data_IF_169332517319
#
_entry.id   IF_169332517319
#
_cell.length_a   1.000
_cell.length_b   1.000
_cell.length_c   1.000
_cell.angle_alpha   90.00
_cell.angle_beta   90.00
_cell.angle_gamma   90.00
#
_symmetry.space_group_name_H-M   'P 1'
#
loop_
_entity.id
_entity.type
_entity.pdbx_description
1 polymer ?
#
# COMPACT_ATOMS: atom_id res chain seq x y z
N UNK A 1 1.38 -50.55 -23.74
CA UNK A 1 2.03 -49.61 -23.37
C UNK A 1 0.95 -48.41 -23.79
N UNK A 2 0.66 -47.85 -22.54
CA UNK A 2 -0.34 -46.77 -22.96
C UNK A 2 0.35 -45.53 -22.78
N UNK A 3 -0.07 -44.42 -23.21
CA UNK A 3 0.43 -43.03 -23.87
C UNK A 3 0.01 -42.22 -22.89
N UNK A 4 0.96 -41.51 -21.85
CA UNK A 4 0.47 -41.18 -20.78
C UNK A 4 0.91 -39.64 -21.50
N UNK A 5 -0.91 -38.97 -21.93
CA UNK A 5 -0.54 -37.66 -22.78
C UNK A 5 -0.61 -36.71 -21.04
N UNK A 6 0.87 -35.94 -21.68
CA UNK A 6 1.07 -34.66 -20.87
C UNK A 6 -0.15 -33.49 -21.13
N UNK A 7 -0.56 -33.76 -20.08
CA UNK A 7 -1.68 -32.57 -19.64
C UNK A 7 -1.46 -31.03 -19.05
N UNK A 8 -0.85 -30.56 -19.44
CA UNK A 8 0.16 -29.74 -18.85
C UNK A 8 -0.48 -28.24 -19.34
N UNK A 9 -1.31 -28.27 -20.29
CA UNK A 9 -1.68 -26.68 -20.99
C UNK A 9 -2.47 -25.86 -20.35
N UNK A 10 -2.29 -24.77 -19.52
CA UNK A 10 -3.06 -24.07 -19.03
C UNK A 10 -4.49 -23.95 -20.03
N UNK A 11 -5.74 -24.09 -19.51
CA UNK A 11 -6.55 -23.80 -20.18
C UNK A 11 -7.05 -22.56 -20.90
N UNK A 12 -7.45 -23.10 -22.48
CA UNK A 12 -7.41 -21.87 -23.33
C UNK A 12 -8.33 -20.56 -22.98
N UNK A 13 -9.41 -21.01 -22.29
CA UNK A 13 -10.46 -19.97 -21.86
C UNK A 13 -9.84 -18.84 -21.00
N UNK A 14 -9.09 -19.02 -19.78
CA UNK A 14 -7.89 -18.23 -18.95
C UNK A 14 -6.69 -17.38 -20.17
N UNK A 15 -6.61 -18.07 -21.05
CA UNK A 15 -5.70 -16.84 -21.57
C UNK A 15 -6.29 -15.95 -22.83
N UNK A 16 -7.64 -16.06 -23.12
CA UNK A 16 -8.13 -15.43 -23.80
C UNK A 16 -9.19 -14.08 -23.04
N UNK A 17 -8.97 -14.50 -21.79
CA UNK A 17 -9.38 -13.41 -20.81
C UNK A 17 -8.34 -12.57 -20.36
N UNK A 18 -7.29 -13.18 -20.17
CA UNK A 18 -6.20 -12.38 -19.97
C UNK A 18 -5.93 -10.99 -20.90
N UNK A 19 -6.03 -10.94 -22.45
CA UNK A 19 -6.23 -10.15 -23.18
C UNK A 19 -7.60 -9.04 -23.36
N UNK A 20 -8.39 -9.63 -22.90
CA UNK A 20 -9.65 -8.88 -22.71
C UNK A 20 -10.20 -7.96 -21.86
N UNK A 21 -9.60 -8.23 -20.66
CA UNK A 21 -9.81 -7.30 -19.23
C UNK A 21 -8.86 -6.42 -18.83
N UNK A 22 -8.76 -5.00 -19.04
CA UNK A 22 -7.98 -4.01 -18.80
C UNK A 22 -7.23 -4.53 -16.80
N UNK A 23 -8.14 -5.02 -16.26
CA UNK A 23 -8.05 -5.16 -14.75
C UNK A 23 -6.85 -6.51 -14.77
N UNK A 24 -7.10 -7.32 -15.60
CA UNK A 24 -5.73 -8.34 -15.84
C UNK A 24 -4.74 -7.78 -16.58
N UNK A 25 -4.61 -7.15 -17.68
CA UNK A 25 -3.78 -6.52 -17.84
C UNK A 25 -2.73 -5.46 -16.55
N UNK A 26 -3.87 -4.78 -15.84
CA UNK A 26 -3.13 -4.40 -14.65
C UNK A 26 -2.27 -4.89 -13.38
N UNK A 27 -3.24 -6.06 -13.46
CA UNK A 27 -2.37 -7.23 -13.05
C UNK A 27 -1.34 -7.67 -13.53
N UNK A 28 -0.87 -7.97 -14.41
CA UNK A 28 0.45 -8.17 -14.94
C UNK A 28 1.51 -7.37 -15.24
N UNK A 29 0.68 -5.78 -15.88
CA UNK A 29 1.61 -4.57 -15.16
C UNK A 29 2.31 -4.71 -13.68
N UNK A 30 1.61 -4.99 -12.24
CA UNK A 30 2.14 -5.08 -11.47
C UNK A 30 2.91 -6.23 -11.36
N UNK A 31 2.63 -7.15 -11.90
CA UNK A 31 3.49 -8.60 -11.98
C UNK A 31 4.81 -8.04 -12.36
N UNK A 32 4.85 -7.48 -13.03
CA UNK A 32 6.47 -6.61 -13.84
C UNK A 32 6.95 -5.90 -12.93
N UNK A 33 6.23 -5.08 -11.74
CA UNK A 33 6.49 -4.54 -10.90
C UNK A 33 6.47 -3.25 -11.23
N UNK A 34 5.66 -2.28 -12.08
CA UNK A 34 6.01 -1.20 -12.85
C UNK A 34 4.71 -0.40 -12.18
N UNK A 35 3.73 -0.80 -11.20
CA UNK A 35 3.59 0.04 -10.63
C UNK A 35 3.64 1.11 -9.69
N UNK A 36 3.24 2.68 -9.90
CA UNK A 36 3.92 3.35 -9.29
C UNK A 36 4.23 3.66 -10.39
N UNK A 37 5.34 4.05 -11.73
CA UNK A 37 6.02 4.31 -12.94
C UNK A 37 5.15 5.11 -13.07
N UNK A 38 5.62 6.69 -13.31
CA UNK A 38 4.71 7.57 -14.52
C UNK A 38 4.96 7.38 -15.87
N UNK A 39 6.02 6.76 -16.47
CA UNK A 39 5.52 6.66 -17.53
C UNK A 39 4.59 5.90 -18.38
N UNK A 40 5.01 4.76 -17.10
CA UNK A 40 3.53 3.72 -17.02
C UNK A 40 2.27 4.28 -17.29
N UNK A 41 2.19 5.46 -16.30
CA UNK A 41 0.77 6.22 -16.19
C UNK A 41 0.23 6.28 -17.20
N UNK A 42 1.52 7.49 -17.81
CA UNK A 42 0.97 8.43 -19.25
C UNK A 42 0.63 7.24 -20.41
N UNK A 43 1.25 6.04 -20.30
CA UNK A 43 0.72 5.23 -21.63
C UNK A 43 -0.45 4.93 -21.38
N UNK A 44 -0.88 4.47 -20.48
CA UNK A 44 -2.34 3.81 -20.16
C UNK A 44 -2.84 4.84 -20.33
N UNK A 45 -2.78 6.05 -19.73
CA UNK A 45 -3.55 7.06 -20.34
C UNK A 45 -4.09 7.30 -21.97
N UNK A 46 -2.48 7.30 -22.55
CA UNK A 46 -2.55 8.36 -23.75
C UNK A 46 -3.02 6.29 -25.10
N UNK A 47 -3.33 5.57 -24.32
CA UNK A 47 -3.11 4.00 -24.75
C UNK A 47 -4.82 3.93 -24.66
N UNK A 48 -5.61 4.43 -23.74
CA UNK A 48 -6.58 4.11 -23.64
C UNK A 48 -7.30 3.02 -22.50
N UNK A 49 -5.93 2.40 -21.94
CA UNK A 49 -6.26 1.63 -20.99
C UNK A 49 -4.29 0.58 -20.74
N UNK A 50 -4.60 -0.19 -19.81
CA UNK A 50 -3.43 -1.06 -19.08
C UNK A 50 -3.43 -2.03 -20.26
N UNK A 51 -4.50 -2.59 -20.92
CA UNK A 51 -4.69 -3.80 -22.09
C UNK A 51 -4.44 -3.20 -23.53
N UNK A 52 -4.07 -2.39 -23.55
CA UNK A 52 -3.66 -1.75 -25.57
C UNK A 52 -2.52 -1.51 -24.88
N UNK A 53 -1.78 -1.09 -23.82
CA UNK A 53 -0.06 -0.79 -23.35
C UNK A 53 0.49 -2.11 -23.43
N UNK A 54 -0.70 -3.17 -22.59
CA UNK A 54 0.63 -4.64 -22.48
C UNK A 54 0.38 -5.34 -24.02
N UNK A 55 -0.83 -4.86 -24.48
CA UNK A 55 -0.23 -5.52 -26.37
C UNK A 55 0.52 -4.59 -27.05
N UNK A 56 0.80 -3.32 -26.91
CA UNK A 56 1.53 -2.76 -27.17
C UNK A 56 3.36 -3.23 -27.27
N UNK A 57 3.22 -3.52 -26.19
CA UNK A 57 4.73 -3.97 -25.98
C UNK A 57 5.25 -5.06 -25.78
N UNK A 58 4.44 -6.19 -26.25
CA UNK A 58 4.30 -7.59 -26.72
C UNK A 58 4.36 -7.45 -27.93
N UNK A 59 3.88 -6.63 -28.71
CA UNK A 59 4.05 -6.72 -30.22
C UNK A 59 5.05 -5.73 -30.75
N UNK A 60 5.36 -4.79 -29.96
CA UNK A 60 6.66 -4.05 -30.35
C UNK A 60 6.06 -2.67 -31.17
N UNK A 61 5.04 -2.75 -31.03
CA UNK A 61 4.69 -1.66 -31.15
C UNK A 61 5.43 0.09 -30.41
N UNK A 62 5.42 1.00 -32.23
CA UNK A 62 6.18 2.44 -31.71
C UNK A 62 5.40 3.09 -30.24
N UNK A 63 3.87 3.08 -30.25
CA UNK A 63 3.08 3.23 -28.95
C UNK A 63 3.84 3.00 -27.66
N UNK A 64 4.48 2.03 -27.90
CA UNK A 64 5.10 1.92 -26.33
C UNK A 64 6.82 2.43 -26.21
N UNK A 65 7.22 3.50 -27.38
CA UNK A 65 8.25 3.89 -27.39
C UNK A 65 8.98 5.10 -26.31
N UNK A 66 7.87 5.51 -25.81
CA UNK A 66 7.95 6.49 -24.97
C UNK A 66 8.70 5.55 -23.14
N UNK A 67 8.40 4.25 -23.03
CA UNK A 67 8.36 3.60 -22.09
C UNK A 67 10.07 3.69 -22.23
N UNK A 68 10.82 3.08 -21.35
CA UNK A 68 12.77 3.42 -20.95
C UNK A 68 12.54 1.49 -21.33
N UNK A 69 13.79 1.30 -22.48
CA UNK A 69 14.27 0.01 -22.27
C UNK A 69 13.74 -1.05 -21.59
N UNK A 70 14.11 -0.83 -20.30
CA UNK A 70 14.34 -1.57 -19.04
C UNK A 70 12.60 -1.89 -18.69
N UNK A 71 11.97 -0.92 -18.67
CA UNK A 71 10.57 -1.00 -18.42
C UNK A 71 9.52 -1.95 -19.76
N UNK A 72 10.14 -1.77 -20.93
CA UNK A 72 9.37 -2.46 -21.87
C UNK A 72 9.74 -4.07 -21.72
N UNK A 73 11.22 -4.15 -21.30
CA UNK A 73 11.73 -5.10 -21.17
C UNK A 73 10.95 -6.04 -20.10
N UNK A 74 10.72 -5.34 -19.07
CA UNK A 74 10.34 -6.12 -17.52
C UNK A 74 8.59 -6.82 -18.14
N UNK A 75 8.08 -5.16 -18.53
CA UNK A 75 6.35 -6.31 -19.16
C UNK A 75 6.82 -7.30 -20.04
N UNK A 76 7.87 -7.40 -20.72
CA UNK A 76 7.48 -8.27 -21.48
C UNK A 76 7.72 -9.49 -21.45
N UNK A 77 8.83 -9.65 -20.00
CA UNK A 77 9.33 -10.69 -19.28
C UNK A 77 8.17 -11.34 -17.93
N UNK A 78 7.80 -9.87 -17.61
CA UNK A 78 7.00 -10.16 -16.50
C UNK A 78 5.57 -10.41 -16.51
N UNK A 79 4.86 -9.69 -17.06
CA UNK A 79 3.52 -9.44 -17.84
C UNK A 79 3.18 -10.16 -18.78
N UNK A 80 3.15 -11.50 -18.11
CA UNK A 80 2.40 -12.87 -18.52
C UNK A 80 1.59 -13.77 -18.25
N UNK A 81 0.68 -14.85 -18.67
CA UNK A 81 -0.01 -15.72 -17.76
C UNK A 81 0.65 -16.81 -16.84
N UNK A 82 1.97 -17.11 -17.17
CA UNK A 82 2.85 -17.68 -15.68
C UNK A 82 2.87 -16.98 -14.66
N UNK A 83 3.12 -15.71 -14.68
CA UNK A 83 2.95 -14.63 -13.63
C UNK A 83 1.64 -14.63 -13.16
N UNK A 84 0.77 -14.31 -13.82
CA UNK A 84 -0.57 -13.57 -13.69
C UNK A 84 -1.53 -14.81 -13.08
N UNK A 85 -1.46 -16.39 -13.15
CA UNK A 85 -2.23 -17.58 -13.20
C UNK A 85 -1.79 -17.62 -11.54
N UNK A 86 -0.33 -17.67 -11.26
CA UNK A 86 -0.31 -17.56 -9.10
C UNK A 86 -1.26 -17.09 -8.85
N UNK A 87 -1.28 -15.72 -9.59
CA UNK A 87 -1.93 -14.41 -8.86
C UNK A 87 -3.11 -14.13 -8.55
N UNK A 88 -3.89 -15.17 -9.62
CA UNK A 88 -5.74 -15.29 -10.00
C UNK A 88 -5.78 -16.45 -8.52
N UNK A 89 -4.93 -17.08 -8.76
CA UNK A 89 -5.09 -18.78 -8.00
C UNK A 89 -5.26 -17.96 -6.41
N UNK A 90 -4.19 -17.06 -5.96
CA UNK A 90 -3.72 -16.37 -4.48
C UNK A 90 -4.85 -15.64 -4.01
N UNK A 91 -5.50 -15.05 -4.81
CA UNK A 91 -6.73 -14.20 -4.89
C UNK A 91 -7.57 -15.16 -4.61
N UNK A 92 -8.53 -16.08 -5.34
CA UNK A 92 -9.62 -17.05 -4.76
C UNK A 92 -9.34 -17.52 -3.71
N UNK A 93 -7.98 -18.25 -3.81
CA UNK A 93 -7.70 -18.87 -2.05
C UNK A 93 -8.07 -17.92 -0.98
N UNK A 94 -7.49 -17.03 -1.51
CA UNK A 94 -7.58 -16.20 0.25
C UNK A 94 -8.59 -15.09 0.33
N UNK A 95 -9.78 -15.24 -0.95
CA UNK A 95 -10.74 -14.23 -1.19
C UNK A 95 -10.34 -12.73 -0.73
N UNK A 96 -9.25 -12.40 -1.89
CA UNK A 96 -8.96 -10.56 -1.97
C UNK A 96 -9.71 -10.18 -3.08
N UNK A 97 -9.92 -8.96 -2.36
CA UNK A 97 -10.71 -8.30 -3.41
C UNK A 97 -10.01 -7.34 -4.01
N UNK A 98 -9.78 -7.14 -5.65
CA UNK A 98 -9.32 -6.43 -6.35
C UNK A 98 -10.21 -4.99 -6.79
N UNK A 99 -9.06 -4.11 -6.27
CA UNK A 99 -9.56 -2.61 -6.56
C UNK A 99 -9.09 -1.82 -7.80
N UNK A 100 -9.51 -1.24 -8.66
CA UNK A 100 -8.61 -0.27 -9.63
C UNK A 100 -9.17 1.23 -9.74
N UNK A 101 -8.39 1.97 -10.48
CA UNK A 101 -8.91 3.23 -10.77
C UNK A 101 -10.52 3.41 -11.17
N UNK A 102 -10.68 2.56 -11.90
CA UNK A 102 -12.23 2.38 -12.70
C UNK A 102 -13.43 1.39 -11.47
N UNK A 103 -12.85 1.43 -10.56
CA UNK A 103 -13.87 0.38 -9.40
C UNK A 103 -14.55 1.95 -8.65
N UNK A 104 -16.02 1.98 -8.49
CA UNK A 104 -16.51 2.66 -7.08
C UNK A 104 -16.02 2.44 -5.95
N UNK A 105 -15.14 1.37 -5.79
CA UNK A 105 -14.07 1.05 -4.44
C UNK A 105 -13.20 2.30 -4.23
N UNK A 106 -12.54 2.10 -5.39
CA UNK A 106 -11.22 2.76 -5.14
C UNK A 106 -11.07 4.03 -4.80
N UNK A 107 -10.28 4.21 -3.48
CA UNK A 107 -10.39 5.45 -2.56
C UNK A 107 -9.34 6.80 -3.68
N UNK A 108 -10.32 7.90 -3.59
CA UNK A 108 -9.73 8.42 -4.45
C UNK A 108 -8.66 9.43 -4.22
N UNK A 109 -8.58 9.45 -2.40
CA UNK A 109 -7.48 9.95 -2.06
C UNK A 109 -5.87 9.43 -2.36
N UNK A 110 -5.86 8.32 -2.81
CA UNK A 110 -4.47 7.69 -3.27
C UNK A 110 -3.97 8.27 -4.89
N UNK A 111 -5.10 9.30 -5.42
CA UNK A 111 -4.85 10.13 -6.33
C UNK A 111 -3.92 11.54 -6.65
N UNK A 112 -3.62 11.69 -4.73
CA UNK A 112 -2.89 12.59 -4.55
C UNK A 112 -1.23 12.29 -5.04
N UNK A 113 -1.38 11.23 -5.05
CA UNK A 113 -0.02 10.37 -5.77
C UNK A 113 0.28 10.69 -7.09
N UNK A 114 -0.62 10.95 -8.16
CA UNK A 114 -0.84 11.44 -9.43
C UNK A 114 -0.26 10.39 -10.30
N UNK A 115 0.64 10.64 -11.07
CA UNK A 115 1.28 9.33 -11.73
C UNK A 115 1.98 8.30 -11.43
N UNK A 116 2.46 8.88 -10.17
CA UNK A 116 3.03 7.44 -9.38
C UNK A 116 2.05 6.94 -9.10
N UNK A 117 0.45 7.18 -8.58
CA UNK A 117 -0.55 6.03 -8.29
C UNK A 117 -0.14 4.86 -8.51
N UNK A 118 -0.87 3.64 -7.48
CA UNK A 118 -0.63 2.78 -7.84
C UNK A 118 -1.72 1.69 -9.24
N UNK A 119 -1.51 1.19 -10.06
CA UNK A 119 -2.32 0.63 -10.99
C UNK A 119 -3.63 -0.18 -10.87
N UNK A 120 -3.30 -0.90 -9.21
CA UNK A 120 -4.36 -1.76 -8.84
C UNK A 120 -4.03 -2.19 -6.79
N UNK A 121 -5.24 -2.15 -6.34
CA UNK A 121 -5.61 -2.68 -4.79
C UNK A 121 -5.61 -3.42 -4.64
N UNK A 122 -4.65 -4.72 -3.88
CA UNK A 122 -5.41 -6.23 -3.14
C UNK A 122 -5.85 -5.59 -1.97
N UNK A 123 -7.05 -6.06 -1.42
CA UNK A 123 -7.62 -5.71 -0.30
C UNK A 123 -7.77 -7.28 0.12
N UNK A 124 -8.26 -7.42 1.56
CA UNK A 124 -8.59 -8.45 2.59
C UNK A 124 -9.63 -7.75 3.43
N UNK A 125 -11.08 -8.04 3.66
CA UNK A 125 -11.86 -7.25 4.61
C UNK A 125 -12.98 -6.23 3.93
N UNK A 126 -13.38 -5.24 4.79
CA UNK A 126 -14.23 -4.69 3.92
C UNK A 126 -13.83 -3.27 3.60
N UNK A 127 -12.86 -3.73 2.42
CA UNK A 127 -12.95 -2.51 1.28
C UNK A 127 -13.75 -1.01 1.30
N UNK A 128 -14.65 -0.56 1.70
CA UNK A 128 -15.32 0.19 2.52
C UNK A 128 -14.67 1.49 2.77
N UNK A 129 -13.97 0.65 3.72
CA UNK A 129 -13.86 1.61 4.61
C UNK A 129 -12.29 2.39 4.51
N UNK A 130 -11.45 1.67 3.03
CA UNK A 130 -10.57 2.29 2.59
C UNK A 130 -10.99 4.08 2.28
N UNK A 131 -12.22 4.00 2.08
CA UNK A 131 -12.37 5.64 1.96
C UNK A 131 -12.61 6.70 2.61
N UNK A 132 -12.89 5.70 3.82
CA UNK A 132 -13.07 6.95 5.16
C UNK A 132 -11.99 7.42 5.52
N UNK A 133 -12.34 9.09 5.83
CA UNK A 133 -11.17 9.59 6.52
C UNK A 133 -10.67 9.15 7.74
N UNK A 134 -9.16 8.83 7.47
CA UNK A 134 -8.56 7.88 8.46
C UNK A 134 -7.02 8.76 9.20
N UNK A 135 -6.82 8.81 10.20
CA UNK A 135 -5.42 8.69 10.83
C UNK A 135 -4.39 7.58 10.75
N UNK A 136 -3.23 8.31 10.22
CA UNK A 136 -2.46 6.95 10.50
C UNK A 136 -1.55 7.23 11.36
N UNK A 137 -1.03 6.66 12.32
CA UNK A 137 -0.72 6.07 13.46
C UNK A 137 0.59 5.32 13.11
N UNK A 138 2.11 5.75 13.19
CA UNK A 138 3.19 4.98 12.57
C UNK A 138 4.23 5.64 13.98
N UNK A 139 5.11 4.23 13.83
CA UNK A 139 6.52 5.02 14.60
C UNK A 139 7.21 3.60 14.40
N UNK A 140 8.18 3.35 15.54
CA UNK A 140 9.18 2.28 15.35
C UNK A 140 8.29 0.73 15.92
N UNK A 141 9.17 0.47 15.02
CA UNK A 141 8.94 -1.47 15.79
C UNK A 141 8.92 -2.37 16.79
N UNK A 142 9.98 -1.47 17.72
CA UNK A 142 10.60 -1.63 19.23
C UNK A 142 10.46 -0.22 19.70
N UNK A 143 9.20 0.20 20.27
CA UNK A 143 8.89 1.58 21.07
C UNK A 143 9.55 1.61 22.25
N UNK A 144 9.52 2.99 23.42
CA UNK A 144 10.36 2.81 24.19
C UNK A 144 8.50 2.42 25.14
N UNK A 145 9.29 2.58 25.83
CA UNK A 145 7.43 2.25 27.28
C UNK A 145 6.42 3.66 27.08
N UNK A 146 7.03 5.27 26.73
CA UNK A 146 6.42 6.25 26.45
C UNK A 146 5.86 6.09 24.93
N UNK A 147 6.66 5.66 24.03
CA UNK A 147 6.31 5.32 22.61
C UNK A 147 5.15 4.18 22.40
N UNK A 148 5.18 3.29 23.29
CA UNK A 148 3.48 2.51 23.85
C UNK A 148 2.47 3.03 24.31
N UNK A 149 2.84 3.85 25.14
CA UNK A 149 1.82 4.46 26.05
C UNK A 149 1.14 5.61 24.63
N UNK A 150 1.97 6.58 24.68
CA UNK A 150 1.34 7.16 23.55
C UNK A 150 0.27 7.01 21.98
N UNK A 151 1.14 5.64 21.40
CA UNK A 151 0.66 4.80 20.72
C UNK A 151 -1.09 3.93 21.47
N UNK A 152 -0.96 3.89 22.17
CA UNK A 152 -2.30 3.13 23.01
C UNK A 152 -3.39 4.18 22.91
N UNK A 153 -2.90 5.55 23.83
CA UNK A 153 -3.33 6.58 23.96
C UNK A 153 -4.16 7.28 22.78
N UNK A 154 -3.58 7.53 21.86
CA UNK A 154 -3.97 7.92 20.82
C UNK A 154 -4.72 7.54 19.78
N UNK A 155 -4.40 6.31 19.61
CA UNK A 155 -5.41 5.08 18.64
C UNK A 155 -6.58 5.02 19.61
N UNK A 156 -6.92 4.95 20.85
CA UNK A 156 -7.69 4.93 21.13
C UNK A 156 -8.55 6.04 21.61
N UNK A 157 -8.34 6.95 21.88
CA UNK A 157 -9.09 8.36 21.73
C UNK A 157 -9.20 9.16 20.39
N UNK A 158 -8.58 8.54 19.33
CA UNK A 158 -8.79 8.85 18.08
C UNK A 158 -10.05 7.98 17.57
N UNK A 159 -10.31 6.55 18.17
CA UNK A 159 -11.02 5.60 17.53
C UNK A 159 -12.46 5.99 18.43
N UNK A 160 -12.24 6.31 19.38
CA UNK A 160 -12.89 6.45 20.38
C UNK A 160 -14.27 7.86 19.74
N UNK A 161 -13.52 8.80 19.09
CA UNK A 161 -14.12 10.14 17.65
C UNK A 161 -14.11 9.91 16.42
N UNK A 162 -14.12 8.62 15.95
CA UNK A 162 -15.36 7.68 15.21
C UNK A 162 -13.61 8.07 14.09
N UNK A 163 -12.74 8.34 14.12
CA UNK A 163 -11.39 7.76 12.93
C UNK A 163 -11.33 6.83 12.47
N UNK A 164 -11.03 6.52 11.72
CA UNK A 164 -10.18 5.21 11.31
C UNK A 164 -8.70 5.33 11.18
N UNK A 165 -8.08 4.11 11.87
CA UNK A 165 -6.95 4.18 12.29
C UNK A 165 -6.23 3.20 11.62
N UNK A 166 -5.02 3.95 10.74
CA UNK A 166 -4.84 3.81 9.73
C UNK A 166 -2.97 3.34 10.18
N UNK A 167 -2.46 1.89 9.57
CA UNK A 167 -1.01 1.68 10.10
C UNK A 167 -0.29 1.18 9.21
N UNK A 168 1.13 0.72 8.87
CA UNK A 168 1.77 -0.20 8.26
C UNK A 168 1.39 -1.89 8.91
N UNK A 169 1.65 -2.76 8.30
CA UNK A 169 2.34 -3.83 9.04
C UNK A 169 3.40 -4.52 9.95
N UNK A 170 3.70 -3.63 10.61
CA UNK A 170 5.05 -3.57 11.77
C UNK A 170 4.34 -4.10 12.81
N UNK A 171 5.33 -4.82 13.84
CA UNK A 171 5.37 -4.55 15.28
C UNK A 171 5.32 -3.19 15.51
N UNK A 172 5.06 -3.32 17.11
CA UNK A 172 5.37 -2.17 17.76
C UNK A 172 4.21 -1.08 17.84
N UNK A 173 4.47 0.19 17.35
CA UNK A 173 3.73 1.44 17.35
C UNK A 173 2.29 0.93 16.67
N UNK A 174 2.39 0.47 15.23
CA UNK A 174 1.47 0.52 14.56
C UNK A 174 0.36 -0.76 15.08
N UNK A 175 1.35 -1.92 15.36
CA UNK A 175 0.60 -3.32 15.73
C UNK A 175 -0.17 -3.00 16.99
N UNK A 176 0.33 -1.90 18.10
CA UNK A 176 -0.34 -1.60 18.84
C UNK A 176 -1.25 -0.56 18.77
N UNK A 177 -1.35 0.52 17.87
CA UNK A 177 -2.48 1.22 17.27
C UNK A 177 -3.45 0.71 16.78
N UNK A 178 -3.12 -0.22 15.99
CA UNK A 178 -4.28 -0.84 15.40
C UNK A 178 -5.59 -1.88 16.05
N UNK A 179 -4.29 -2.59 17.17
CA UNK A 179 -5.12 -3.30 18.12
C UNK A 179 -6.08 -2.46 19.16
N UNK A 180 -5.38 -1.59 19.63
CA UNK A 180 -5.96 -0.59 21.06
C UNK A 180 -7.58 0.19 20.18
N UNK A 181 -7.08 0.32 18.84
CA UNK A 181 -8.37 1.35 17.86
C UNK A 181 -9.62 -0.06 17.77
N UNK A 182 -9.27 -1.39 17.34
CA UNK A 182 -9.75 -2.14 17.48
C UNK A 182 -10.84 -2.62 19.11
N UNK A 183 -9.71 -2.28 20.17
CA UNK A 183 -10.46 -2.65 21.04
C UNK A 183 -11.50 -1.90 21.13
N UNK A 184 -11.61 -0.75 21.18
CA UNK A 184 -12.81 0.69 20.85
C UNK A 184 -14.00 0.29 20.43
N UNK A 185 -13.92 -0.51 19.35
CA UNK A 185 -15.21 -1.08 18.43
C UNK A 185 -14.55 -0.45 16.90
N UNK A 186 -13.10 0.32 16.86
CA UNK A 186 -12.89 1.16 15.61
C UNK A 186 -12.66 0.53 14.47
N UNK A 187 -12.68 1.07 13.45
CA UNK A 187 -12.12 0.64 12.05
C UNK A 187 -10.54 0.95 11.89
N UNK A 188 -10.18 -0.04 11.17
CA UNK A 188 -8.84 0.10 10.84
C UNK A 188 -8.54 -0.02 9.28
N UNK A 189 -6.84 0.70 8.92
CA UNK A 189 -6.81 0.14 7.63
C UNK A 189 -5.39 -0.33 7.76
N UNK A 190 -4.91 -1.53 7.49
CA UNK A 190 -3.21 -1.92 6.86
C UNK A 190 -2.75 -2.11 5.81
N UNK A 191 -2.04 -1.06 5.66
CA UNK A 191 -1.15 -0.81 4.85
C UNK A 191 0.10 -1.84 4.37
N UNK A 192 0.29 -3.01 3.43
CA UNK A 192 1.53 -4.00 3.42
C UNK A 192 2.75 -3.85 2.27
N UNK A 193 3.66 -3.81 3.07
CA UNK A 193 4.55 -4.01 1.77
C UNK A 193 5.34 -5.26 1.16
N UNK A 194 4.03 -6.14 1.46
CA UNK A 194 4.59 -7.71 0.77
C UNK A 194 2.77 -8.07 0.18
N UNK A 195 2.93 -8.98 -0.66
CA UNK A 195 1.64 -9.65 -1.20
C UNK A 195 0.87 -10.21 -0.16
N UNK A 196 -0.45 -10.14 -0.20
CA UNK A 196 -1.64 -10.43 0.61
C UNK A 196 -1.69 -12.05 1.00
N UNK A 197 -1.16 -12.58 0.05
CA UNK A 197 -0.96 -14.53 0.38
C UNK A 197 0.41 -14.70 1.02
N UNK A 198 1.34 -13.42 1.10
CA UNK A 198 2.47 -13.64 1.96
C UNK A 198 2.17 -13.08 4.02
N UNK A 199 1.43 -12.37 4.11
CA UNK A 199 0.77 -12.19 4.99
C UNK A 199 0.31 -13.42 6.18
N UNK A 200 1.04 -13.49 7.86
CA UNK A 200 0.89 -14.13 8.25
C UNK A 200 -0.75 -14.66 8.43
N UNK A 201 -0.58 -15.82 8.01
CA UNK A 201 -2.34 -16.35 8.17
C UNK A 201 -2.53 -17.11 9.79
N UNK A 202 -3.18 -16.21 10.03
CA UNK A 202 -3.61 -17.06 11.37
C UNK A 202 -3.91 -16.10 12.39
N UNK A 203 -3.05 -16.59 14.08
CA UNK A 203 -2.99 -15.54 15.04
C UNK A 203 -2.44 -14.15 15.18
N UNK A 204 -2.12 -13.96 14.15
CA UNK A 204 -1.37 -12.77 14.20
C UNK A 204 -1.85 -11.52 12.66
N UNK A 205 -2.84 -12.05 12.72
CA UNK A 205 -3.49 -11.50 11.73
C UNK A 205 -4.00 -9.65 12.49
N UNK A 206 -3.69 -8.80 11.69
CA UNK A 206 -4.07 -7.36 12.26
C UNK A 206 -5.65 -7.89 11.89
N UNK A 207 -6.21 -6.26 12.46
CA UNK A 207 -7.94 -6.24 12.72
C UNK A 207 -7.90 -5.12 11.43
N UNK A 208 -9.31 -5.23 10.73
CA UNK A 208 -9.59 -4.37 9.90
C UNK A 208 -9.61 -4.41 8.57
N UNK A 209 -9.06 -3.66 7.46
CA UNK A 209 -9.13 -3.37 5.95
C UNK A 209 -7.39 -4.33 5.86
N UNK A 210 -6.73 -5.12 5.47
CA UNK A 210 -5.66 -4.99 4.66
C UNK A 210 -5.55 -4.59 3.42
N UNK A 211 -4.71 -3.93 2.73
CA UNK A 211 -4.40 -3.35 1.53
C UNK A 211 -2.91 -3.30 0.86
N UNK A 212 -2.41 -4.20 0.27
CA UNK A 212 -1.15 -3.76 -0.84
C UNK A 212 -1.36 -3.54 -2.27
N UNK A 213 -0.30 -2.75 -2.84
CA UNK A 213 0.02 -2.97 -4.41
C UNK A 213 0.73 -3.92 -4.63
N UNK A 214 1.10 -4.89 -4.02
CA UNK A 214 2.17 -5.88 -3.97
C UNK A 214 1.51 -7.26 -4.59
N UNK A 215 1.37 -7.54 -5.60
CA UNK A 215 1.13 -9.22 -5.86
C UNK A 215 0.61 -10.14 -4.83
N UNK A 216 -0.20 -10.65 -4.81
CA UNK A 216 -0.60 -11.73 -3.73
C UNK A 216 1.06 -12.49 -3.51
N UNK A 217 1.55 -13.26 -4.58
CA UNK A 217 2.23 -13.97 -3.97
C UNK A 217 3.85 -13.38 -4.04
N UNK A 218 3.59 -11.97 -4.02
CA UNK A 218 4.94 -11.42 -4.09
C UNK A 218 5.62 -11.34 -3.00
N UNK A 219 6.71 -11.55 -2.26
CA UNK A 219 7.69 -10.94 -1.25
C UNK A 219 8.30 -9.74 -0.58
N UNK A 220 8.51 -9.56 0.47
CA UNK A 220 9.26 -7.91 0.73
C UNK A 220 10.42 -7.66 -0.54
N UNK A 221 10.10 -6.38 -0.87
CA UNK A 221 11.40 -5.87 -1.46
C UNK A 221 11.50 -4.64 -0.98
N UNK A 222 12.68 -3.81 -0.88
CA UNK A 222 12.81 -2.48 -0.55
C UNK A 222 11.65 -1.31 -1.16
N UNK A 223 12.12 -1.52 -2.53
CA UNK A 223 10.67 -0.94 -3.39
C UNK A 223 9.77 -1.03 -2.97
N UNK A 224 8.82 -2.66 -2.28
CA UNK A 224 7.61 -2.75 -1.89
C UNK A 224 7.44 -1.91 -0.70
N UNK A 225 8.53 -1.93 0.27
CA UNK A 225 8.33 -1.33 1.46
C UNK A 225 8.16 0.31 1.74
N UNK A 226 8.67 1.28 0.10
CA UNK A 226 8.50 2.76 0.00
C UNK A 226 7.65 2.64 -0.54
N UNK A 227 7.08 1.55 -1.37
CA UNK A 227 5.60 1.96 -1.86
C UNK A 227 4.50 1.82 -0.92
N UNK A 228 4.71 1.10 0.13
CA UNK A 228 3.63 0.79 1.51
C UNK A 228 3.47 2.55 2.28
N UNK A 229 4.66 2.80 2.44
CA UNK A 229 4.70 3.75 2.83
C UNK A 229 4.46 5.25 2.77
N UNK A 230 4.40 5.37 1.20
CA UNK A 230 3.63 6.24 -0.07
C UNK A 230 1.89 5.90 0.23
N UNK A 231 2.00 4.56 0.10
CA UNK A 231 -0.18 4.25 0.04
C UNK A 231 -0.29 4.41 1.18
N UNK A 232 0.55 4.27 2.62
CA UNK A 232 -0.32 4.67 3.82
C UNK A 232 -0.40 5.78 4.18
N UNK A 233 0.56 6.96 3.65
CA UNK A 233 0.43 8.40 3.44
C UNK A 233 -0.92 9.04 2.87
N UNK A 234 -0.59 8.23 1.53
CA UNK A 234 -1.89 8.32 0.74
C UNK A 234 -3.38 8.53 1.17
N UNK A 235 -3.31 6.85 1.75
CA UNK A 235 -4.70 6.50 1.90
C UNK A 235 -5.18 7.57 3.54
N UNK A 236 -4.69 7.93 4.34
CA UNK A 236 -4.67 8.79 5.56
C UNK A 236 -5.07 10.43 4.81
N UNK A 237 -5.90 10.88 5.66
CA UNK A 237 -6.31 12.08 5.99
C UNK A 237 -5.21 13.15 6.30
N UNK A 238 -4.51 12.66 6.80
CA UNK A 238 -3.49 12.51 8.77
C UNK A 238 -2.06 11.74 8.66
N UNK A 239 -0.99 12.11 9.17
CA UNK A 239 -0.57 11.10 9.65
C UNK A 239 0.14 11.56 11.26
N UNK A 240 0.88 10.72 11.91
CA UNK A 240 1.40 10.80 13.15
C UNK A 240 2.44 10.04 13.55
N UNK A 241 3.37 10.74 13.54
CA UNK A 241 4.88 9.33 13.96
C UNK A 241 4.67 9.85 15.39
N UNK A 242 5.11 8.93 15.93
CA UNK A 242 5.30 8.44 17.63
C UNK A 242 6.67 8.65 17.99
N UNK A 243 7.46 7.62 16.95
CA UNK A 243 8.51 7.79 17.23
C UNK A 243 9.33 7.27 16.27
N UNK A 244 10.48 8.01 15.63
CA UNK A 244 11.02 7.45 14.24
C UNK A 244 12.30 7.30 14.36
N UNK A 245 13.37 5.97 13.60
CA UNK A 245 14.55 5.98 13.89
C UNK A 245 14.43 6.70 12.23
N UNK A 246 16.05 7.63 12.14
CA UNK A 246 16.44 8.17 10.59
C UNK A 246 15.92 8.09 9.58
N UNK A 247 15.69 6.55 9.01
CA UNK A 247 15.22 6.57 7.66
C UNK A 247 14.21 5.22 7.82
N UNK A 248 13.71 5.33 8.86
CA UNK A 248 12.62 3.85 9.15
C UNK A 248 11.08 4.24 8.01
N UNK A 249 10.43 2.79 8.18
CA UNK A 249 8.78 3.28 7.56
C UNK A 249 8.46 4.84 8.24
N UNK A 250 7.87 4.88 9.49
CA UNK A 250 7.65 5.78 9.73
C UNK A 250 7.85 6.99 9.41
N UNK A 251 9.27 7.33 9.61
CA UNK A 251 9.70 8.55 9.04
C UNK A 251 9.62 8.81 7.80
N UNK A 252 9.31 7.71 6.58
CA UNK A 252 9.40 8.15 5.23
C UNK A 252 7.76 7.86 4.97
N UNK A 253 6.48 7.23 5.91
CA UNK A 253 5.79 7.63 5.80
C UNK A 253 5.02 9.68 6.20
N UNK A 254 5.74 9.88 7.07
CA UNK A 254 5.69 11.27 7.43
C UNK A 254 6.15 12.21 6.71
N UNK A 255 7.58 11.94 5.76
CA UNK A 255 7.72 12.83 4.58
C UNK A 255 7.49 12.58 3.17
N UNK A 256 6.56 11.28 2.91
CA UNK A 256 5.74 11.52 2.23
C UNK A 256 4.31 12.17 2.38
N UNK A 257 3.64 11.68 3.29
CA UNK A 257 2.55 12.83 3.83
C UNK A 257 2.89 13.84 3.35
N UNK A 258 4.07 15.34 4.35
CA UNK A 258 4.26 16.21 4.16
C UNK A 258 4.20 16.67 2.96
N UNK A 259 5.00 15.60 1.64
CA UNK A 259 5.22 15.91 -0.07
C UNK A 259 4.13 15.96 -0.37
N UNK A 260 2.93 15.67 -0.03
CA UNK A 260 1.70 15.25 -0.44
C UNK A 260 0.28 16.18 0.19
N UNK A 261 1.12 17.31 0.96
CA UNK A 261 0.23 18.82 1.71
C UNK A 261 -0.61 18.03 2.34
N UNK A 262 0.10 16.89 3.11
CA UNK A 262 -0.89 16.28 4.39
C UNK A 262 -0.79 16.59 5.38
N UNK A 263 -1.54 16.95 6.54
CA UNK A 263 -0.94 17.63 8.10
C UNK A 263 -0.11 16.28 8.59
N UNK A 264 0.85 16.51 8.88
CA UNK A 264 2.01 16.01 9.50
C UNK A 264 1.86 15.98 11.26
N UNK A 265 1.77 15.16 12.18
CA UNK A 265 1.90 15.54 13.44
C UNK A 265 3.39 14.72 14.06
N UNK A 266 4.13 15.29 15.19
CA UNK A 266 5.24 14.21 15.46
C UNK A 266 5.16 14.52 16.96
N UNK A 267 5.27 13.27 17.47
CA UNK A 267 5.24 13.23 19.33
C UNK A 267 6.31 13.48 19.70
N UNK A 268 6.58 14.70 20.72
CA UNK A 268 7.44 15.46 21.17
C UNK A 268 8.53 14.01 21.53
N UNK A 269 9.76 13.76 21.31
CA UNK A 269 10.49 13.23 22.40
C UNK A 269 11.18 13.46 22.38
N UNK A 270 11.54 13.47 23.99
CA UNK A 270 12.45 14.15 25.41
C UNK A 270 14.17 13.49 25.12
N UNK A 271 13.82 12.29 24.56
CA UNK A 271 15.23 10.86 24.45
C UNK A 271 15.73 11.73 23.18
N UNK A 272 17.33 11.51 23.20
CA UNK A 272 18.36 11.86 22.01
C UNK A 272 19.09 9.91 21.82
N UNK A 273 18.84 10.13 21.10
CA UNK A 273 19.78 9.04 20.13
C UNK A 273 18.92 8.88 18.50
N UNK A 274 19.13 7.52 18.27
CA UNK A 274 18.91 7.26 16.88
C UNK A 274 17.29 7.30 16.87
N UNK A 275 16.84 6.30 17.86
CA UNK A 275 15.47 6.33 17.38
C UNK A 275 14.35 7.09 17.48
N UNK A 276 14.78 8.36 17.70
CA UNK A 276 14.35 9.68 17.64
C UNK A 276 14.66 10.92 16.43
N UNK A 277 16.06 9.99 15.95
CA UNK A 277 16.40 11.18 15.23
C UNK A 277 15.83 11.44 13.94
N UNK A 278 14.74 10.66 13.06
CA UNK A 278 13.63 10.83 12.61
C UNK A 278 12.65 11.88 12.61
N UNK A 279 12.19 12.15 13.65
CA UNK A 279 11.55 12.63 14.46
C UNK A 279 11.47 14.25 14.42
N UNK A 280 13.29 14.31 14.94
CA UNK A 280 13.74 15.49 15.03
C UNK A 280 13.69 16.08 13.79
N UNK A 281 14.48 15.10 12.57
CA UNK A 281 13.90 15.86 11.38
C UNK A 281 12.83 16.31 10.72
N UNK A 282 11.76 15.51 10.95
CA UNK A 282 10.44 15.61 10.13
C UNK A 282 9.80 17.21 11.10
N UNK A 283 10.34 17.01 12.29
CA UNK A 283 9.83 18.91 13.10
C UNK A 283 11.00 19.88 12.52
N UNK A 284 11.82 19.49 11.45
CA UNK A 284 12.20 20.71 11.17
C UNK A 284 11.90 21.25 9.15
N UNK A 285 10.79 19.86 9.02
CA UNK A 285 9.97 20.50 7.63
C UNK A 285 8.68 21.60 8.51
N UNK A 286 8.59 22.48 7.47
CA UNK A 286 7.06 23.28 7.31
C UNK A 286 6.06 23.10 7.59
N UNK A 287 5.08 23.21 8.80
CA UNK A 287 3.87 22.74 8.67
C UNK A 287 3.89 21.78 9.94
N UNK A 288 5.23 20.93 10.29
CA UNK A 288 5.05 20.13 11.10
C UNK A 288 4.55 20.10 12.35
N UNK A 289 3.22 19.69 12.46
CA UNK A 289 2.71 20.05 14.57
C UNK A 289 3.32 18.78 15.03
N UNK A 290 3.07 19.09 16.65
CA UNK A 290 3.85 18.63 17.92
C UNK A 290 2.37 18.24 18.34
N UNK A 291 2.79 16.73 18.73
CA UNK A 291 1.61 16.38 19.08
C UNK A 291 2.02 15.89 20.45
N UNK A 292 1.01 16.30 21.36
CA UNK A 292 1.01 16.24 23.22
C UNK A 292 -0.18 15.77 23.54
N UNK A 293 -1.15 15.81 22.95
CA UNK A 293 -2.66 14.95 22.98
C UNK A 293 -3.14 14.75 21.82
N UNK A 294 -4.01 13.72 22.51
CA UNK A 294 -5.24 13.44 21.16
C UNK A 294 -6.33 14.62 20.49
N UNK A 295 -6.50 15.94 21.39
CA UNK A 295 -6.85 17.08 21.23
C UNK A 295 -6.16 17.98 19.87
N UNK A 296 -4.76 17.78 19.67
CA UNK A 296 -3.85 17.92 19.11
C UNK A 296 -4.10 16.96 17.94
N UNK A 297 -3.99 16.17 18.15
CA UNK A 297 -4.17 14.95 16.73
C UNK A 297 -5.22 15.08 16.03
N UNK A 298 -6.49 14.95 16.74
CA UNK A 298 -8.01 15.51 16.19
C UNK A 298 -7.47 16.47 15.08
N UNK A 299 -7.24 17.86 16.00
CA UNK A 299 -7.43 19.50 15.50
C UNK A 299 -5.86 19.45 14.58
N UNK A 300 -5.41 18.43 14.19
CA UNK A 300 -4.04 18.34 12.86
C UNK A 300 -4.89 18.58 11.56
N UNK A 301 -4.05 20.17 11.35
CA UNK A 301 -4.65 20.45 9.89
C UNK A 301 -3.13 20.50 8.93
#
# INVERSE_FOLDING_TARGET
MANIGNTNSPPTALTSCLHDNDTIARIALACAGVSGDPTVAIAIHTLGGALPLVAAVHDGRDAAAALSVSTRHRIRQFATAVNVVPVLAAMAKRRLTVITPLNAEWPRQVECLRRAAPLILWARGNVAVLRAPSIAVTGLASPTEFGTHMALELATGLADRGWVIAAGESTGVEALALVAAKAMGGKTITATSIGLDQTISGKHRLPGVEVSEIPPTYGVTVRGQQRAAHLLAALASKVIVVEGGESGFAVRTGEAAHAMGRPVGVVPVTANGAQVAGCKRLTRLDDVAQINSITDADRLR
#
